data_IF_293330776279
#
_entry.id   IF_293330776279
#
_cell.length_a   1.000
_cell.length_b   1.000
_cell.length_c   1.000
_cell.angle_alpha   90.00
_cell.angle_beta   90.00
_cell.angle_gamma   90.00
#
_symmetry.space_group_name_H-M   'P 1'
#
loop_
_entity.id
_entity.type
_entity.pdbx_description
1 polymer ?
#
# COMPACT_ATOMS: atom_id res chain seq x y z
N UNK A 1 -2.65 -27.07 -36.30
CA UNK A 1 -1.14 -27.50 -36.29
C UNK A 1 -0.70 -26.05 -36.71
N UNK A 2 0.04 -25.57 -36.13
CA UNK A 2 1.17 -24.80 -36.14
C UNK A 2 2.29 -25.38 -34.99
N UNK A 3 3.59 -25.91 -35.93
CA UNK A 3 4.52 -26.82 -35.42
C UNK A 3 5.44 -25.55 -34.89
N UNK A 4 6.24 -25.38 -34.07
CA UNK A 4 7.35 -25.25 -32.72
C UNK A 4 8.28 -25.87 -32.71
N UNK A 5 9.22 -26.07 -32.73
CA UNK A 5 10.55 -26.51 -33.17
C UNK A 5 11.00 -26.77 -31.57
N UNK A 6 12.59 -27.64 -31.43
CA UNK A 6 12.87 -28.33 -29.97
C UNK A 6 13.64 -27.71 -29.72
N UNK A 7 13.60 -27.12 -28.28
CA UNK A 7 14.34 -26.31 -27.31
C UNK A 7 15.92 -26.98 -27.26
N UNK A 8 16.85 -25.94 -27.90
CA UNK A 8 17.98 -26.91 -27.24
C UNK A 8 18.49 -26.67 -25.76
N UNK A 9 18.91 -27.43 -25.32
CA UNK A 9 19.11 -27.39 -24.18
C UNK A 9 20.82 -26.03 -23.51
N UNK A 10 20.27 -25.28 -22.56
CA UNK A 10 21.42 -24.22 -22.18
C UNK A 10 22.60 -25.08 -21.56
N UNK A 11 24.16 -24.67 -21.91
CA UNK A 11 24.91 -24.99 -21.13
C UNK A 11 25.22 -25.06 -20.03
N UNK A 12 25.15 -26.08 -18.63
CA UNK A 12 25.43 -25.73 -17.34
C UNK A 12 27.09 -25.23 -17.24
N UNK A 13 27.39 -24.53 -16.95
CA UNK A 13 28.54 -23.82 -16.17
C UNK A 13 29.11 -24.89 -15.00
N UNK A 14 30.44 -25.00 -14.70
CA UNK A 14 30.73 -26.04 -13.77
C UNK A 14 31.02 -25.07 -12.65
N UNK A 15 29.91 -26.34 -11.41
CA UNK A 15 30.00 -25.01 -9.89
C UNK A 15 31.81 -25.87 -9.16
N UNK A 16 32.48 -24.44 -9.54
CA UNK A 16 33.60 -24.54 -8.71
C UNK A 16 33.42 -25.13 -7.02
N UNK A 17 34.13 -25.58 -6.51
CA UNK A 17 33.29 -25.58 -5.23
C UNK A 17 34.46 -24.75 -4.05
N UNK A 18 34.23 -24.18 -3.36
CA UNK A 18 35.62 -23.59 -2.54
C UNK A 18 35.99 -24.41 -1.77
N UNK A 19 37.58 -25.00 -1.71
CA UNK A 19 37.85 -26.15 -0.80
C UNK A 19 39.36 -26.62 -0.84
N UNK A 20 39.78 -26.25 -2.05
CA UNK A 20 41.12 -26.57 -2.20
C UNK A 20 42.51 -25.53 -2.36
N UNK A 21 43.26 -25.26 -1.35
CA UNK A 21 44.49 -24.85 -1.66
C UNK A 21 45.26 -24.51 -0.09
N UNK A 22 45.26 -26.00 0.28
CA UNK A 22 46.19 -25.21 1.68
C UNK A 22 47.90 -25.55 1.28
N UNK A 23 48.53 -25.07 0.81
CA UNK A 23 49.90 -25.43 0.69
C UNK A 23 50.31 -24.83 2.26
N UNK A 24 51.06 -25.65 3.46
CA UNK A 24 51.93 -25.38 3.71
C UNK A 24 53.50 -24.30 3.67
N UNK A 25 53.16 -23.62 3.42
CA UNK A 25 55.02 -22.66 3.34
C UNK A 25 55.72 -22.39 4.80
N UNK A 26 56.83 -23.03 5.26
CA UNK A 26 57.18 -22.45 6.29
C UNK A 26 57.69 -21.73 6.19
N UNK A 27 58.14 -20.70 7.25
CA UNK A 27 58.76 -19.15 6.68
C UNK A 27 58.35 -17.92 7.39
N UNK A 28 58.78 -17.06 8.31
CA UNK A 28 58.74 -16.13 8.88
C UNK A 28 57.49 -15.48 9.85
N UNK A 29 57.79 -15.35 10.83
CA UNK A 29 56.89 -14.72 12.18
C UNK A 29 56.93 -13.20 11.52
N UNK A 30 55.90 -12.69 10.86
CA UNK A 30 55.41 -11.30 11.09
C UNK A 30 53.90 -11.51 12.14
N UNK A 31 54.07 -10.38 12.68
CA UNK A 31 52.94 -10.60 13.90
C UNK A 31 52.06 -10.53 13.42
N UNK A 32 50.65 -11.45 13.88
CA UNK A 32 49.54 -12.02 13.47
C UNK A 32 49.25 -10.72 13.66
N UNK A 33 48.87 -10.00 13.98
CA UNK A 33 48.04 -8.21 13.92
C UNK A 33 47.89 -7.97 12.70
N UNK A 34 49.36 -8.27 12.04
CA UNK A 34 49.65 -7.45 10.90
C UNK A 34 49.35 -7.98 9.84
N UNK A 35 49.32 -9.57 9.77
CA UNK A 35 49.04 -9.82 8.40
C UNK A 35 47.45 -10.29 8.76
N UNK A 36 46.77 -9.93 9.62
CA UNK A 36 45.63 -10.28 9.51
C UNK A 36 44.59 -9.08 9.38
N UNK A 37 45.46 -7.67 9.29
CA UNK A 37 44.99 -6.47 8.70
C UNK A 37 45.48 -6.24 7.25
N UNK A 38 46.27 -6.54 6.86
CA UNK A 38 46.81 -6.76 5.37
C UNK A 38 45.82 -7.77 4.56
N UNK A 39 45.55 -8.84 5.29
CA UNK A 39 44.75 -9.73 4.99
C UNK A 39 43.50 -9.07 4.56
N UNK A 40 42.67 -8.51 5.90
CA UNK A 40 41.21 -7.99 5.93
C UNK A 40 41.10 -6.94 4.73
N UNK A 41 42.16 -5.98 4.20
CA UNK A 41 42.27 -4.79 3.49
C UNK A 41 42.16 -5.52 2.13
N UNK A 42 42.52 -6.57 1.78
CA UNK A 42 42.49 -7.19 0.75
C UNK A 42 41.22 -7.84 0.69
N UNK A 43 40.68 -8.37 2.22
CA UNK A 43 39.54 -8.99 1.37
C UNK A 43 38.04 -8.17 1.73
N UNK A 44 37.97 -6.83 1.89
CA UNK A 44 36.80 -5.79 2.54
C UNK A 44 37.43 -5.38 1.49
N UNK A 45 38.67 -4.32 1.40
CA UNK A 45 39.19 -3.30 0.16
C UNK A 45 38.80 -3.00 -1.57
N UNK A 46 38.05 -3.95 -1.59
CA UNK A 46 37.43 -3.83 -3.19
C UNK A 46 35.76 -4.22 -2.65
N UNK A 47 34.93 -3.82 -2.18
CA UNK A 47 33.44 -3.40 -2.30
C UNK A 47 32.79 -3.86 -3.76
N UNK A 48 32.74 -5.22 -4.06
CA UNK A 48 32.64 -4.97 -5.40
C UNK A 48 31.01 -4.54 -5.82
N UNK A 49 31.85 -2.98 -6.62
CA UNK A 49 30.43 -2.61 -6.74
C UNK A 49 29.37 -3.39 -7.95
N UNK A 50 28.46 -3.80 -7.66
CA UNK A 50 27.51 -4.69 -8.08
C UNK A 50 27.32 -3.67 -9.25
N UNK A 51 27.48 -3.76 -10.55
CA UNK A 51 26.98 -2.58 -11.48
C UNK A 51 25.58 -2.84 -11.48
N UNK A 52 24.86 -2.17 -10.66
CA UNK A 52 23.48 -1.80 -10.34
C UNK A 52 23.15 -1.49 -11.95
N UNK A 53 23.10 -2.58 -13.23
CA UNK A 53 22.36 -2.15 -14.16
C UNK A 53 21.46 -3.68 -14.44
N UNK A 54 20.66 -3.08 -13.91
CA UNK A 54 19.00 -3.81 -15.09
C UNK A 54 18.14 -2.51 -14.55
N UNK A 55 17.84 -1.29 -15.03
CA UNK A 55 16.29 -0.46 -15.26
C UNK A 55 16.06 -1.46 -16.20
N UNK A 56 15.10 -2.27 -15.26
CA UNK A 56 14.39 -3.66 -15.94
C UNK A 56 13.25 -3.17 -17.05
N UNK A 57 13.73 -4.17 -18.11
CA UNK A 57 13.16 -4.18 -18.90
C UNK A 57 11.65 -4.05 -18.53
N UNK A 58 10.87 -3.24 -18.75
CA UNK A 58 9.64 -2.99 -17.84
C UNK A 58 8.62 -4.78 -18.64
N UNK A 59 7.95 -4.98 -18.10
CA UNK A 59 7.74 -6.55 -17.96
C UNK A 59 6.51 -5.73 -19.35
N UNK A 60 6.14 -5.81 -20.29
CA UNK A 60 5.09 -6.04 -21.45
C UNK A 60 3.90 -5.67 -20.72
N UNK A 61 3.39 -6.68 -19.57
CA UNK A 61 2.14 -6.67 -18.70
C UNK A 61 2.15 -5.38 -18.01
N UNK A 62 3.38 -4.39 -17.88
CA UNK A 62 3.61 -3.02 -16.80
C UNK A 62 3.05 -1.74 -17.20
N UNK A 63 3.71 -2.05 -18.43
CA UNK A 63 3.52 -0.64 -19.49
C UNK A 63 2.05 -0.12 -19.55
N UNK A 64 2.19 0.76 -19.19
CA UNK A 64 1.27 1.84 -18.93
C UNK A 64 0.36 2.28 -17.44
N UNK A 65 1.23 1.10 -16.62
CA UNK A 65 0.52 1.25 -15.05
C UNK A 65 1.11 2.21 -14.24
N UNK A 66 0.56 3.37 -13.96
CA UNK A 66 0.99 4.11 -12.99
C UNK A 66 0.45 3.44 -11.19
N UNK A 67 1.47 4.24 -10.25
CA UNK A 67 1.38 3.95 -9.16
C UNK A 67 0.09 5.02 -8.83
N UNK A 68 -0.91 4.57 -8.08
CA UNK A 68 -1.83 5.36 -7.28
C UNK A 68 -1.42 6.13 -6.17
N UNK A 69 -0.67 7.67 -6.01
CA UNK A 69 -0.49 8.19 -4.71
C UNK A 69 -1.54 8.10 -3.77
N UNK A 70 -1.22 7.79 -2.65
CA UNK A 70 -2.20 7.86 -1.38
C UNK A 70 -2.20 5.69 -0.82
N UNK A 71 -2.18 5.06 -2.01
CA UNK A 71 -2.28 3.87 -1.46
C UNK A 71 -1.37 2.98 -0.74
N UNK A 72 -1.54 3.20 0.58
CA UNK A 72 -1.02 2.28 1.53
C UNK A 72 -1.02 1.48 2.51
N UNK A 73 -1.08 0.07 3.30
CA UNK A 73 -1.19 -0.52 4.26
C UNK A 73 -0.86 -0.05 5.18
N UNK A 74 -1.76 0.05 6.02
CA UNK A 74 -2.23 0.78 7.36
C UNK A 74 -2.40 -0.31 8.54
N UNK A 75 -2.13 0.02 9.62
CA UNK A 75 -2.48 -0.98 11.12
C UNK A 75 -3.71 -0.79 11.48
N UNK A 76 -4.44 -1.80 11.48
CA UNK A 76 -5.77 -1.67 12.13
C UNK A 76 -5.56 -0.96 13.15
N UNK A 77 -4.56 -0.79 14.03
CA UNK A 77 -4.49 -0.02 15.53
C UNK A 77 -4.78 1.20 15.31
N UNK A 78 -4.49 1.95 14.48
CA UNK A 78 -3.86 3.11 13.75
C UNK A 78 -5.43 3.85 12.67
N UNK A 79 -6.58 3.21 12.94
CA UNK A 79 -7.53 3.57 11.85
C UNK A 79 -8.96 3.38 12.97
N UNK A 80 -9.48 4.67 13.05
CA UNK A 80 -10.57 5.05 13.55
C UNK A 80 -11.79 4.48 12.83
N UNK A 81 -12.56 4.26 12.87
CA UNK A 81 -14.31 4.69 12.48
C UNK A 81 -14.89 5.91 12.89
N UNK A 82 -16.01 6.46 11.90
CA UNK A 82 -16.58 7.43 12.21
C UNK A 82 -17.42 7.80 13.25
N UNK A 83 -17.94 8.17 14.48
CA UNK A 83 -18.93 7.98 15.16
C UNK A 83 -20.03 8.35 14.62
N UNK A 84 -20.18 9.16 13.42
CA UNK A 84 -21.32 10.40 13.25
C UNK A 84 -21.65 9.36 11.93
N UNK A 85 -21.42 8.27 10.98
CA UNK A 85 -21.78 7.41 10.25
C UNK A 85 -23.23 6.91 10.59
N UNK A 86 -24.26 7.56 9.66
CA UNK A 86 -25.26 7.04 9.60
C UNK A 86 -26.09 5.36 9.93
N UNK A 87 -25.34 4.85 9.13
CA UNK A 87 -25.26 3.20 9.04
C UNK A 87 -25.13 2.72 10.61
N UNK A 88 -25.68 2.39 11.28
CA UNK A 88 -25.46 1.79 12.85
C UNK A 88 -26.18 0.40 12.73
N UNK A 89 -27.02 0.23 11.62
CA UNK A 89 -27.32 -1.72 11.85
C UNK A 89 -26.82 -2.24 10.47
N UNK A 90 -25.48 -3.17 11.14
CA UNK A 90 -25.33 -3.97 10.63
C UNK A 90 -25.95 -5.60 10.39
N UNK A 91 -26.11 -5.93 8.98
CA UNK A 91 -26.81 -7.59 8.88
C UNK A 91 -25.38 -8.37 9.79
N UNK A 92 -25.64 -9.06 10.83
CA UNK A 92 -24.76 -9.59 11.47
C UNK A 92 -24.28 -10.90 10.24
N UNK A 93 -24.96 -11.50 9.63
CA UNK A 93 -25.09 -12.51 8.70
C UNK A 93 -23.79 -12.20 7.36
N UNK A 94 -24.26 -11.01 7.10
CA UNK A 94 -23.50 -10.15 5.77
C UNK A 94 -21.84 -9.92 6.54
N UNK A 95 -21.84 -9.43 7.38
CA UNK A 95 -20.17 -9.25 7.91
C UNK A 95 -19.75 -10.45 8.10
N UNK A 96 -20.35 -11.29 8.81
CA UNK A 96 -19.66 -12.98 8.88
C UNK A 96 -19.11 -13.52 7.57
N UNK A 97 -20.07 -13.33 6.33
CA UNK A 97 -20.00 -13.26 4.98
C UNK A 97 -18.79 -12.95 4.70
N UNK A 98 -18.74 -11.74 4.71
CA UNK A 98 -17.39 -10.75 3.93
C UNK A 98 -16.42 -11.41 4.77
N UNK A 99 -16.18 -11.26 6.27
CA UNK A 99 -15.14 -11.93 6.87
C UNK A 99 -14.83 -13.13 6.52
N UNK A 100 -15.18 -14.57 6.29
CA UNK A 100 -14.94 -15.32 5.60
C UNK A 100 -14.15 -14.86 4.15
N UNK A 101 -14.70 -14.04 3.48
CA UNK A 101 -14.15 -13.76 2.44
C UNK A 101 -12.92 -13.15 2.52
N UNK A 102 -12.67 -12.19 3.38
CA UNK A 102 -11.48 -11.68 3.61
C UNK A 102 -10.55 -12.11 3.91
N UNK A 103 -10.41 -13.62 5.18
CA UNK A 103 -9.57 -14.37 5.65
C UNK A 103 -9.30 -15.36 3.83
N UNK A 104 -10.07 -15.49 3.09
CA UNK A 104 -9.01 -16.59 2.51
C UNK A 104 -8.93 -15.91 1.08
N UNK A 105 -9.10 -14.23 0.89
CA UNK A 105 -8.60 -13.73 -0.44
C UNK A 105 -8.40 -12.32 -0.16
N UNK A 106 -8.02 -12.24 1.16
CA UNK A 106 -7.62 -10.30 1.96
C UNK A 106 -8.90 -10.03 1.01
N UNK A 107 -8.21 -8.82 1.22
CA UNK A 107 -9.32 -7.12 1.13
C UNK A 107 -8.48 -6.44 -0.50
N UNK A 108 -9.75 -6.99 -1.00
CA UNK A 108 -9.43 -6.69 -2.41
C UNK A 108 -9.88 -5.33 -2.94
N UNK A 109 -10.26 -4.58 -2.15
CA UNK A 109 -11.05 -2.91 -2.41
C UNK A 109 -10.26 -2.45 -1.12
N UNK A 110 -9.40 -1.00 -1.43
CA UNK A 110 -9.01 -0.47 -0.15
C UNK A 110 -10.12 0.09 0.65
N UNK A 111 -10.07 0.55 1.81
CA UNK A 111 -11.01 1.39 2.26
C UNK A 111 -10.12 2.60 1.83
N UNK A 112 -11.18 4.23 2.27
CA UNK A 112 -10.49 5.34 2.23
C UNK A 112 -10.68 5.99 3.22
N UNK A 113 -9.30 6.61 3.89
CA UNK A 113 -9.25 7.19 4.92
C UNK A 113 -8.49 9.00 4.63
N UNK A 114 -8.10 9.59 5.78
CA UNK A 114 -7.65 10.79 6.06
C UNK A 114 -6.63 10.31 7.15
N UNK A 115 -5.60 11.49 7.09
CA UNK A 115 -5.11 11.49 8.70
C UNK A 115 -5.43 12.35 9.31
N UNK A 116 -5.60 12.26 10.58
CA UNK A 116 -6.28 13.39 11.06
C UNK A 116 -4.77 13.76 12.53
N UNK A 117 -4.64 14.64 12.33
CA UNK A 117 -3.45 14.99 12.51
C UNK A 117 -3.62 15.51 14.52
N UNK A 118 -4.48 16.09 14.86
CA UNK A 118 -5.44 16.13 16.45
C UNK A 118 -4.92 15.13 17.33
N UNK A 119 -5.00 13.82 16.63
CA UNK A 119 -5.07 12.16 17.49
C UNK A 119 -4.13 11.41 16.85
N UNK A 120 -3.58 11.77 15.60
CA UNK A 120 -1.98 11.05 15.29
C UNK A 120 -2.54 9.94 14.31
N UNK A 121 -3.74 9.59 13.76
CA UNK A 121 -4.80 8.52 13.21
C UNK A 121 -5.28 8.82 12.40
N UNK A 122 -5.65 7.45 11.75
CA UNK A 122 -6.52 7.65 10.76
C UNK A 122 -7.81 7.70 10.69
N UNK A 123 -9.01 8.28 9.76
CA UNK A 123 -10.10 8.06 10.16
C UNK A 123 -10.80 8.25 8.67
N UNK A 124 -12.10 6.51 8.91
CA UNK A 124 -12.45 5.84 8.16
C UNK A 124 -13.49 7.20 7.51
N UNK A 125 -13.17 7.61 5.61
CA UNK A 125 -14.24 8.37 5.52
C UNK A 125 -15.38 7.47 4.37
N UNK A 126 -14.28 5.93 3.49
CA UNK A 126 -15.63 4.88 3.41
C UNK A 126 -14.97 3.62 3.31
N UNK A 127 -15.98 2.54 3.53
CA UNK A 127 -15.49 1.12 3.77
C UNK A 127 -15.84 0.51 4.85
N UNK A 128 -16.19 1.50 5.99
CA UNK A 128 -16.33 0.51 7.48
C UNK A 128 -16.85 -0.82 7.47
N UNK A 129 -17.29 -1.12 7.10
CA UNK A 129 -17.88 -2.73 6.83
C UNK A 129 -16.60 -3.80 6.46
N UNK A 130 -15.84 -3.16 5.43
CA UNK A 130 -14.56 -4.15 5.22
C UNK A 130 -13.00 -3.71 6.84
N UNK A 131 -13.45 -2.63 6.78
CA UNK A 131 -12.55 -2.50 8.45
C UNK A 131 -12.96 -3.52 9.35
N UNK A 132 -14.55 -3.32 9.67
CA UNK A 132 -15.37 -3.94 10.47
C UNK A 132 -14.38 -6.02 10.59
N UNK A 133 -14.96 -6.00 9.04
CA UNK A 133 -14.72 -7.51 8.96
C UNK A 133 -13.11 -8.11 8.73
N UNK A 134 -12.43 -6.99 7.97
CA UNK A 134 -10.64 -7.02 8.72
C UNK A 134 -10.45 -7.32 10.08
N UNK A 135 -11.46 -6.42 11.08
CA UNK A 135 -10.93 -6.34 12.81
C UNK A 135 -11.38 -7.94 12.90
N UNK A 136 -12.38 -8.37 12.86
CA UNK A 136 -12.62 -9.59 12.54
C UNK A 136 -12.33 -10.93 12.68
N UNK A 137 -12.09 -10.90 10.98
CA UNK A 137 -10.92 -11.55 10.15
C UNK A 137 -9.79 -11.75 10.90
N UNK A 138 -8.92 -11.19 12.03
CA UNK A 138 -7.53 -10.98 12.48
C UNK A 138 -6.48 -10.20 12.10
N UNK A 139 -6.61 -9.77 10.75
CA UNK A 139 -5.75 -9.18 10.23
C UNK A 139 -4.79 -7.79 11.13
N UNK A 140 -3.32 -7.42 10.78
CA UNK A 140 -2.44 -6.94 11.42
C UNK A 140 -2.84 -5.69 10.71
N UNK A 141 -3.11 -5.49 9.35
CA UNK A 141 -3.13 -4.19 8.57
C UNK A 141 -4.06 -4.51 7.57
N UNK A 142 -4.36 -3.39 6.90
CA UNK A 142 -5.47 -3.29 5.79
C UNK A 142 -5.03 -2.02 4.89
N UNK A 143 -5.35 -2.52 3.31
CA UNK A 143 -4.67 -1.59 1.83
C UNK A 143 -5.71 -0.07 2.32
N UNK A 144 -5.41 1.21 2.45
CA UNK A 144 -5.73 1.72 2.53
C UNK A 144 -5.64 3.03 1.31
N UNK A 145 -6.65 4.20 1.03
CA UNK A 145 -6.29 5.06 0.28
C UNK A 145 -6.40 6.19 1.20
N UNK A 146 -5.45 6.79 1.68
CA UNK A 146 -4.91 8.06 2.37
C UNK A 146 -5.02 9.19 1.18
N UNK A 147 -6.54 9.76 1.23
CA UNK A 147 -6.51 11.07 1.08
C UNK A 147 -6.07 11.70 2.09
N UNK A 148 -5.51 13.09 1.39
CA UNK A 148 -5.07 14.58 1.93
C UNK A 148 -6.28 15.13 2.63
N UNK A 149 -5.96 15.06 4.19
CA UNK A 149 -6.86 15.99 5.03
C UNK A 149 -7.17 17.42 4.27
N UNK A 150 -7.92 18.11 3.73
CA UNK A 150 -7.95 19.34 3.34
C UNK A 150 -7.53 20.24 3.82
N UNK A 151 -5.90 20.69 4.28
CA UNK A 151 -5.51 21.39 4.95
C UNK A 151 -5.31 22.62 4.72
N UNK A 152 -6.41 23.57 5.49
CA UNK A 152 -6.22 24.98 5.89
C UNK A 152 -6.96 25.38 4.70
N UNK A 153 -7.97 25.59 3.89
CA UNK A 153 -9.06 26.29 3.67
C UNK A 153 -10.43 25.53 3.97
N UNK A 154 -11.15 25.81 5.12
CA UNK A 154 -12.27 25.40 5.63
C UNK A 154 -13.48 25.21 4.82
N UNK A 155 -13.61 26.54 3.58
CA UNK A 155 -14.56 25.77 2.47
C UNK A 155 -14.31 25.09 1.57
N UNK A 156 -13.19 25.33 0.84
CA UNK A 156 -13.10 24.32 -0.27
C UNK A 156 -13.43 22.57 -0.19
N UNK A 157 -12.93 21.79 1.26
CA UNK A 157 -13.50 20.60 1.33
C UNK A 157 -14.59 20.51 1.78
N UNK A 158 -15.13 21.00 2.53
CA UNK A 158 -16.77 21.19 3.19
C UNK A 158 -17.89 21.26 1.77
N UNK A 159 -17.22 22.12 0.33
CA UNK A 159 -17.81 22.58 -0.88
C UNK A 159 -18.04 20.90 -1.54
N UNK A 160 -16.43 20.22 -1.84
CA UNK A 160 -16.38 19.13 -2.45
C UNK A 160 -16.90 17.94 -1.70
N UNK A 161 -17.07 18.12 -0.23
CA UNK A 161 -17.93 16.74 0.09
C UNK A 161 -19.61 16.95 0.42
N UNK A 162 -20.19 18.21 0.20
CA UNK A 162 -21.47 18.47 -0.32
C UNK A 162 -21.54 18.44 -1.74
N UNK A 163 -21.16 18.59 -2.45
CA UNK A 163 -21.19 17.76 -3.98
C UNK A 163 -21.19 16.70 -3.85
N UNK A 164 -19.70 15.66 -3.65
CA UNK A 164 -20.18 14.50 -3.30
C UNK A 164 -21.40 13.93 -3.33
N UNK A 165 -21.28 14.12 -1.76
CA UNK A 165 -22.83 13.94 -1.06
C UNK A 165 -23.92 13.84 -1.66
N UNK A 166 -23.79 15.26 -2.50
CA UNK A 166 -26.14 15.35 -3.62
C UNK A 166 -25.53 14.50 -4.41
N UNK A 167 -24.67 14.72 -5.12
CA UNK A 167 -23.92 13.73 -6.38
C UNK A 167 -24.60 12.33 -5.91
N UNK A 168 -23.84 11.94 -5.17
CA UNK A 168 -24.30 10.23 -4.67
C UNK A 168 -25.78 9.58 -4.52
N UNK A 169 -25.95 10.99 -3.70
CA UNK A 169 -27.74 10.91 -2.98
C UNK A 169 -28.67 11.19 -4.54
N UNK A 170 -28.54 11.94 -5.33
CA UNK A 170 -29.36 11.94 -6.51
C UNK A 170 -29.09 10.67 -7.26
N UNK A 171 -28.13 10.16 -7.23
CA UNK A 171 -27.39 9.04 -8.72
C UNK A 171 -28.15 7.75 -7.57
N UNK A 172 -28.38 7.65 -6.28
CA UNK A 172 -29.38 7.05 -6.06
C UNK A 172 -30.85 7.35 -5.70
N UNK A 173 -31.57 8.35 -6.36
CA UNK A 173 -32.49 8.70 -6.40
C UNK A 173 -33.30 8.80 -5.18
N UNK A 174 -32.41 9.21 -4.29
CA UNK A 174 -32.76 8.93 -2.44
C UNK A 174 -32.93 10.19 -1.53
N UNK A 175 -32.82 11.31 -3.01
CA UNK A 175 -32.73 12.68 -2.50
C UNK A 175 -34.49 13.35 -2.40
N UNK A 176 -34.61 13.77 -1.44
CA UNK A 176 -35.89 14.55 -1.75
C UNK A 176 -35.56 16.37 -1.87
N UNK A 177 -36.93 17.06 -2.50
CA UNK A 177 -37.03 18.56 -2.69
C UNK A 177 -36.10 19.40 -1.80
N UNK A 178 -36.65 19.02 -0.64
CA UNK A 178 -36.73 19.64 0.62
C UNK A 178 -35.30 19.42 1.20
N UNK A 179 -34.39 18.24 0.91
CA UNK A 179 -33.13 18.05 1.53
C UNK A 179 -32.21 18.43 0.27
N UNK A 180 -32.61 18.66 -0.89
CA UNK A 180 -31.86 19.48 -2.18
C UNK A 180 -31.77 20.19 -2.06
N UNK A 181 -33.04 21.32 -1.51
CA UNK A 181 -33.26 22.70 -1.30
C UNK A 181 -32.01 23.08 -0.46
N UNK A 182 -32.10 22.05 0.81
CA UNK A 182 -31.37 22.73 2.20
C UNK A 182 -29.67 22.25 2.13
N UNK A 183 -29.29 21.48 1.08
CA UNK A 183 -28.03 20.95 0.88
C UNK A 183 -27.61 22.03 -0.29
N UNK A 184 -28.22 22.84 -1.50
CA UNK A 184 -28.00 23.88 -2.43
C UNK A 184 -27.30 24.90 -1.67
N UNK A 185 -28.47 25.32 -0.10
CA UNK A 185 -28.55 26.63 0.41
C UNK A 185 -27.30 25.91 1.20
N UNK A 186 -26.73 25.05 1.74
CA UNK A 186 -25.27 25.35 2.67
C UNK A 186 -24.16 25.62 1.57
N UNK A 187 -24.27 24.54 0.51
CA UNK A 187 -23.41 25.09 -0.78
C UNK A 187 -23.42 26.02 -1.13
N UNK A 188 -24.19 27.23 -1.29
CA UNK A 188 -24.57 28.26 -1.60
C UNK A 188 -23.27 29.45 -0.93
N UNK A 189 -24.27 29.24 0.52
CA UNK A 189 -23.09 29.34 1.60
C UNK A 189 -21.79 29.19 2.18
N UNK A 190 -21.45 28.15 1.82
CA UNK A 190 -20.13 27.69 1.82
C UNK A 190 -20.00 28.20 0.53
N UNK A 191 -20.15 28.43 -0.70
CA UNK A 191 -19.16 29.24 -1.74
C UNK A 191 -19.01 30.97 -1.86
N UNK A 192 -20.08 31.04 -0.71
CA UNK A 192 -20.07 32.41 -0.79
C UNK A 192 -20.90 33.20 -1.69
N UNK A 193 -21.67 32.58 -2.55
CA UNK A 193 -22.55 33.02 -3.34
C UNK A 193 -23.72 33.42 -3.29
N UNK A 194 -23.87 35.06 -3.63
CA UNK A 194 -24.87 35.88 -2.53
C UNK A 194 -25.87 35.80 -3.96
#
# INVERSE_FOLDING_TARGET
MPSRSPSTPRPVLPLELPGSLSTKSSGVRRNSAEAAMDAAARTFGTTPSLPLESVSAVDPAQEGRQRLRGAFLIDLHRIQPDPEQPRREFDEQELANLTASIQERGVRQPIRVWYVTEVEMYQIIAGERRYRASKAAGLSAIPCLVEDMPSAQPTLPRVEILVEQISENWQRADLKPLELSNALAELRDALGIV
#
